data_IF_873445049088
#
_entry.id   IF_873445049088
#
_cell.length_a   1.000
_cell.length_b   1.000
_cell.length_c   1.000
_cell.angle_alpha   90.00
_cell.angle_beta   90.00
_cell.angle_gamma   90.00
#
_symmetry.space_group_name_H-M   'P 1'
#
loop_
_entity.id
_entity.type
_entity.pdbx_description
1 polymer ?
#
# COMPACT_ATOMS: atom_id res chain seq x y z
N UNK A 1 -9.53 9.94 20.97
CA UNK A 1 -8.71 9.21 22.83
C UNK A 1 -7.45 8.68 21.98
N UNK A 2 -6.05 8.76 22.97
CA UNK A 2 -4.64 8.21 22.87
C UNK A 2 -4.92 6.98 22.79
N UNK A 3 -5.57 5.65 23.14
CA UNK A 3 -5.67 4.35 23.03
C UNK A 3 -5.76 4.31 21.24
N UNK A 4 -6.68 5.20 20.98
CA UNK A 4 -6.85 4.39 19.31
C UNK A 4 -5.33 4.85 18.51
N UNK A 5 -4.73 6.47 19.19
CA UNK A 5 -3.18 6.57 18.22
C UNK A 5 -2.40 4.93 18.61
N UNK A 6 -2.36 4.86 19.47
CA UNK A 6 -1.68 3.76 19.91
C UNK A 6 -1.68 2.39 19.39
N UNK A 7 -3.16 2.27 19.53
CA UNK A 7 -3.69 1.05 18.47
C UNK A 7 -3.11 1.25 17.16
N UNK A 8 -3.42 2.22 16.40
CA UNK A 8 -3.34 1.86 14.97
C UNK A 8 -1.63 2.03 14.59
N UNK A 9 -0.89 3.04 15.52
CA UNK A 9 0.56 2.94 15.52
C UNK A 9 0.98 1.43 16.27
N UNK A 10 0.61 0.50 16.85
CA UNK A 10 0.88 -0.74 17.23
C UNK A 10 1.16 -1.57 15.91
N UNK A 11 -0.15 -1.60 14.79
CA UNK A 11 -0.73 -2.40 14.36
C UNK A 11 0.28 -2.02 12.61
N UNK A 12 0.13 -0.82 12.53
CA UNK A 12 0.97 -0.19 11.35
C UNK A 12 1.65 -0.05 11.22
N UNK A 13 2.92 0.44 12.23
CA UNK A 13 4.13 1.25 12.54
C UNK A 13 5.10 -0.39 12.90
N UNK A 14 4.71 -0.63 14.64
CA UNK A 14 5.05 -1.30 15.03
C UNK A 14 5.28 -2.80 14.57
N UNK A 15 4.15 -3.76 14.27
CA UNK A 15 4.01 -4.49 13.17
C UNK A 15 4.38 -4.69 12.51
N UNK A 16 3.76 -3.72 11.08
CA UNK A 16 5.02 -3.83 10.32
C UNK A 16 6.52 -4.06 10.30
N UNK A 17 7.48 -3.17 11.66
CA UNK A 17 8.67 -3.50 11.52
C UNK A 17 9.37 -5.00 12.27
N UNK A 18 8.27 -5.02 13.22
CA UNK A 18 8.24 -6.50 13.71
C UNK A 18 8.48 -7.32 12.73
N UNK A 19 7.38 -7.27 11.84
CA UNK A 19 7.17 -8.57 10.52
C UNK A 19 8.40 -9.05 10.18
N UNK A 20 8.68 -7.41 9.59
CA UNK A 20 9.89 -7.41 8.11
C UNK A 20 11.09 -7.96 9.52
N UNK A 21 11.57 -7.46 10.57
CA UNK A 21 12.49 -8.21 11.54
C UNK A 21 12.51 -9.64 11.81
N UNK A 22 11.43 -10.22 11.53
CA UNK A 22 11.41 -11.27 12.03
C UNK A 22 11.58 -12.07 10.40
N UNK A 23 11.22 -11.87 9.70
CA UNK A 23 11.05 -12.17 8.38
C UNK A 23 12.48 -12.43 7.90
N UNK A 24 13.35 -11.41 8.07
CA UNK A 24 14.74 -11.33 7.40
C UNK A 24 15.45 -12.41 7.41
N UNK A 25 15.50 -13.30 8.66
CA UNK A 25 16.86 -14.49 8.88
C UNK A 25 16.21 -15.26 7.29
N UNK A 26 15.12 -15.23 7.07
CA UNK A 26 14.06 -16.08 6.49
C UNK A 26 14.59 -15.97 4.55
N UNK A 27 15.04 -14.76 4.58
CA UNK A 27 14.60 -14.12 3.56
C UNK A 27 16.04 -13.86 2.88
N UNK A 28 16.56 -13.92 3.64
CA UNK A 28 18.34 -14.01 3.92
C UNK A 28 18.70 -14.94 2.91
N UNK A 29 18.15 -16.06 3.24
CA UNK A 29 18.29 -17.38 2.67
C UNK A 29 17.48 -17.98 1.57
N UNK A 30 16.71 -16.68 0.76
CA UNK A 30 16.21 -17.00 -0.14
C UNK A 30 16.86 -16.15 -1.51
N UNK A 31 16.93 -16.79 -2.66
CA UNK A 31 17.32 -16.24 -3.80
C UNK A 31 15.91 -15.26 -4.32
N UNK A 32 15.02 -15.22 -3.98
CA UNK A 32 13.81 -14.05 -4.51
C UNK A 32 13.80 -13.31 -3.03
N UNK A 33 14.34 -13.04 -1.97
CA UNK A 33 13.93 -12.20 -0.93
C UNK A 33 13.51 -10.95 -1.27
N UNK A 34 11.79 -10.45 -1.30
CA UNK A 34 10.97 -9.45 -1.54
C UNK A 34 10.26 -9.14 -0.74
N UNK A 35 10.11 -7.64 0.06
CA UNK A 35 9.35 -7.31 1.07
C UNK A 35 8.12 -6.07 -0.17
N UNK A 36 7.09 -6.16 0.35
CA UNK A 36 6.07 -5.64 -0.48
C UNK A 36 5.25 -4.90 0.59
N UNK A 37 5.23 -3.80 0.97
CA UNK A 37 4.30 -3.14 2.17
C UNK A 37 3.33 -1.98 1.23
N UNK A 38 2.00 -2.39 2.09
CA UNK A 38 1.19 -1.29 2.06
C UNK A 38 0.78 -0.32 2.14
N UNK A 39 2.24 0.74 1.27
CA UNK A 39 2.35 2.17 2.35
C UNK A 39 2.02 2.96 1.07
N UNK A 40 1.70 4.23 1.58
CA UNK A 40 1.27 5.12 0.48
C UNK A 40 2.75 5.93 0.00
N UNK A 41 2.69 6.63 -1.09
CA UNK A 41 3.52 7.52 -1.43
C UNK A 41 3.73 8.83 -0.59
N UNK A 42 5.03 9.04 -0.16
CA UNK A 42 5.44 10.24 0.88
C UNK A 42 4.66 11.86 -0.07
N UNK A 43 3.66 11.94 0.60
CA UNK A 43 3.20 13.88 -0.31
C UNK A 43 2.85 14.15 1.40
N UNK A 44 4.01 15.57 1.29
CA UNK A 44 3.57 16.28 2.55
C UNK A 44 3.19 17.51 2.13
N UNK A 45 1.60 17.23 2.10
CA UNK A 45 0.44 18.24 2.06
C UNK A 45 -0.26 18.37 3.03
N UNK A 46 -0.38 19.43 3.89
CA UNK A 46 -1.22 19.49 5.25
C UNK A 46 -2.77 18.88 4.56
N UNK A 47 -3.14 18.67 3.64
CA UNK A 47 -4.55 18.28 3.31
C UNK A 47 -4.95 17.27 3.36
N UNK A 48 -3.62 15.99 3.63
CA UNK A 48 -3.58 15.21 4.16
C UNK A 48 -3.54 14.24 6.12
N UNK A 49 -2.95 15.39 5.94
CA UNK A 49 -2.76 15.43 7.61
C UNK A 49 -3.93 15.91 8.66
N UNK A 50 -4.26 16.44 7.49
CA UNK A 50 -6.13 17.35 8.37
C UNK A 50 -7.18 16.37 8.60
N UNK A 51 -7.72 16.02 9.59
CA UNK A 51 -8.44 15.18 10.20
C UNK A 51 -8.10 13.62 10.55
N UNK A 52 -7.06 13.20 9.49
CA UNK A 52 -6.76 11.79 9.47
C UNK A 52 -5.13 11.84 9.99
N UNK A 53 -4.55 12.89 11.28
CA UNK A 53 -3.66 12.50 11.73
C UNK A 53 -2.47 12.10 11.92
N UNK A 54 -3.46 10.96 13.19
CA UNK A 54 -2.49 9.35 13.80
C UNK A 54 -2.70 8.34 12.32
N UNK A 55 -3.41 8.26 11.74
CA UNK A 55 -3.28 7.51 11.08
C UNK A 55 -2.53 7.99 9.64
N UNK A 56 -2.36 9.27 9.20
CA UNK A 56 -1.39 9.24 8.24
C UNK A 56 -0.10 9.46 8.81
N UNK A 57 -0.14 9.51 9.89
CA UNK A 57 1.59 9.49 10.73
C UNK A 57 2.10 7.95 10.66
N UNK A 58 0.87 7.13 10.97
CA UNK A 58 1.11 5.41 11.21
C UNK A 58 1.62 5.09 9.75
N UNK A 59 0.86 5.47 8.41
CA UNK A 59 1.03 5.19 7.36
C UNK A 59 2.35 5.49 6.63
N UNK A 60 2.67 7.05 6.98
CA UNK A 60 3.81 7.39 6.48
C UNK A 60 5.54 6.40 7.42
N UNK A 61 4.99 6.24 8.48
CA UNK A 61 5.70 5.53 9.12
C UNK A 61 6.32 4.29 8.26
N UNK A 62 4.98 3.21 7.50
CA UNK A 62 5.43 2.65 6.47
C UNK A 62 6.31 2.85 5.75
N UNK A 63 5.87 3.81 5.43
CA UNK A 63 6.88 4.28 3.75
C UNK A 63 8.42 4.79 4.28
N UNK A 64 8.44 5.35 5.58
CA UNK A 64 10.09 5.46 5.87
C UNK A 64 10.62 3.88 6.05
N UNK A 65 9.78 3.11 6.49
CA UNK A 65 10.37 1.45 6.78
C UNK A 65 10.94 1.02 5.36
N UNK A 66 9.72 1.71 4.29
CA UNK A 66 10.27 0.58 2.95
C UNK A 66 11.56 1.66 2.58
N UNK A 67 11.44 2.96 2.50
CA UNK A 67 12.80 3.71 2.56
C UNK A 67 13.79 3.38 3.13
N UNK A 68 14.05 2.73 4.57
CA UNK A 68 15.27 2.58 5.48
C UNK A 68 16.10 1.05 4.87
N UNK A 69 14.79 0.26 4.98
CA UNK A 69 15.03 -1.25 4.30
C UNK A 69 15.98 -1.15 3.41
N UNK A 70 14.81 -0.40 2.06
CA UNK A 70 15.25 -0.72 0.61
C UNK A 70 17.02 -0.02 0.65
N UNK A 71 17.50 0.82 1.77
CA UNK A 71 19.03 1.04 1.47
C UNK A 71 19.62 0.07 2.13
N UNK A 72 18.95 -0.28 3.34
CA UNK A 72 19.88 -1.48 4.17
C UNK A 72 19.83 -2.98 3.73
N UNK A 73 18.93 -3.15 2.84
CA UNK A 73 18.95 -4.51 2.51
C UNK A 73 19.41 -4.59 0.97
N UNK A 74 19.94 -3.64 0.44
CA UNK A 74 20.40 -3.40 -1.06
C UNK A 74 21.19 -5.09 -1.55
N UNK A 75 22.27 -4.73 -0.22
CA UNK A 75 23.56 -5.66 -0.67
C UNK A 75 23.25 -7.27 -0.07
N UNK A 76 22.51 -6.92 0.71
CA UNK A 76 21.91 -8.82 0.92
C UNK A 76 20.97 -8.91 -0.47
N UNK A 77 20.68 -8.51 -1.37
CA UNK A 77 19.60 -8.86 -2.68
C UNK A 77 18.34 -8.80 -2.70
N UNK A 78 17.86 -8.30 -1.65
CA UNK A 78 16.45 -8.40 -0.99
C UNK A 78 15.85 -7.09 -1.40
N UNK A 79 14.83 -6.99 -2.49
CA UNK A 79 14.27 -5.88 -2.62
C UNK A 79 12.92 -5.38 -1.65
N UNK A 80 12.81 -4.56 -1.58
CA UNK A 80 11.80 -3.54 -0.71
C UNK A 80 11.03 -2.66 -1.35
N UNK A 81 9.89 -2.41 -1.83
CA UNK A 81 8.46 -1.80 -2.01
C UNK A 81 7.69 -1.45 -1.77
N UNK A 82 7.24 -0.27 -2.16
CA UNK A 82 5.24 0.02 -1.45
C UNK A 82 4.30 -0.34 -2.57
N UNK A 83 3.53 -0.10 -2.06
CA UNK A 83 2.30 -0.48 -3.13
C UNK A 83 1.42 0.40 -2.56
N UNK A 84 0.19 1.31 -3.36
CA UNK A 84 -0.92 1.83 -2.54
C UNK A 84 -2.10 1.78 -3.85
N UNK A 85 -3.08 1.47 -3.27
CA UNK A 85 -4.32 2.06 -3.92
C UNK A 85 -4.93 3.22 -5.19
N UNK A 86 -4.49 3.22 -6.03
CA UNK A 86 -4.90 4.48 -6.70
C UNK A 86 -6.19 5.12 -6.59
N UNK A 87 -7.45 4.63 -6.20
CA UNK A 87 -8.63 4.64 -5.72
C UNK A 87 -9.05 3.66 -4.29
N UNK A 88 -10.27 4.36 -3.58
CA UNK A 88 -10.36 3.42 -3.09
C UNK A 88 -10.68 1.60 -3.75
N UNK A 89 -10.74 1.32 -2.59
CA UNK A 89 -11.24 -0.55 -2.74
C UNK A 89 -11.98 -0.68 -1.99
N UNK A 90 -12.89 -1.72 -2.57
CA UNK A 90 -13.80 -2.46 -1.90
C UNK A 90 -13.37 -3.18 -0.93
N UNK A 91 -13.35 -3.25 0.30
CA UNK A 91 -12.99 -3.54 1.11
C UNK A 91 -14.38 -3.56 2.48
N UNK A 92 -13.82 -4.23 3.58
CA UNK A 92 -15.03 -4.39 4.57
C UNK A 92 -14.24 -3.03 5.49
N UNK A 93 -13.57 -2.56 5.42
CA UNK A 93 -13.15 -1.25 6.23
C UNK A 93 -14.22 -0.36 5.22
N UNK A 94 -14.34 -0.14 4.17
CA UNK A 94 -15.15 0.92 3.38
C UNK A 94 -16.56 0.39 3.34
N UNK A 95 -17.12 -0.83 3.17
CA UNK A 95 -18.28 -1.12 3.00
C UNK A 95 -18.83 -0.86 4.64
N UNK A 96 -18.75 -1.42 6.06
CA UNK A 96 -19.04 -0.75 7.07
C UNK A 96 -18.73 0.10 7.93
N UNK A 97 -17.99 1.33 7.02
CA UNK A 97 -17.80 2.30 8.13
C UNK A 97 -18.35 3.65 6.78
N UNK A 98 -19.89 3.79 7.76
CA UNK A 98 -20.50 5.16 6.75
C UNK A 98 -19.54 5.93 6.91
N UNK A 99 -18.70 7.05 7.96
CA UNK A 99 -18.35 7.66 7.61
C UNK A 99 -17.09 7.88 6.66
N UNK A 100 -16.84 6.47 6.01
CA UNK A 100 -15.95 6.34 4.35
C UNK A 100 -17.48 6.25 3.66
N UNK A 101 -18.19 6.67 3.62
CA UNK A 101 -19.37 6.60 2.64
C UNK A 101 -20.29 4.99 2.44
N UNK A 102 -19.50 4.25 2.63
CA UNK A 102 -20.75 2.81 2.65
C UNK A 102 -20.37 2.29 1.23
N UNK A 103 -21.65 2.03 1.17
CA UNK A 103 -22.14 1.40 -0.09
C UNK A 103 -22.17 2.04 -1.34
N UNK A 104 -22.30 3.67 -0.93
CA UNK A 104 -21.97 4.58 -2.42
C UNK A 104 -20.68 4.57 -2.46
N UNK A 105 -19.44 4.76 -1.56
CA UNK A 105 -18.04 4.13 -1.72
C UNK A 105 -17.60 2.99 -2.04
N UNK A 106 -18.55 1.86 -2.25
CA UNK A 106 -18.57 0.96 -2.28
C UNK A 106 -18.56 0.98 -4.11
N UNK A 107 -19.30 1.43 -4.41
CA UNK A 107 -19.81 1.32 -6.19
C UNK A 107 -19.05 2.34 -6.86
N UNK A 108 -18.38 3.17 -6.25
CA UNK A 108 -17.27 4.16 -6.76
C UNK A 108 -15.93 3.85 -6.52
N UNK A 109 -15.58 2.02 -6.10
CA UNK A 109 -14.21 1.29 -5.78
C UNK A 109 -14.08 1.10 -6.93
N UNK A 110 -12.76 0.21 -6.74
CA UNK A 110 -12.17 -0.72 -7.41
C UNK A 110 -12.06 -2.18 -7.11
N UNK A 111 -12.53 -3.58 -7.47
CA UNK A 111 -12.45 -4.47 -6.36
C UNK A 111 -10.67 -5.19 -5.88
N UNK A 112 -10.75 -5.30 -4.76
CA UNK A 112 -9.37 -5.66 -4.58
C UNK A 112 -7.86 -6.41 -5.66
N UNK A 113 -8.94 -6.99 -6.10
CA UNK A 113 -8.15 -7.97 -7.54
C UNK A 113 -7.55 -6.81 -8.22
N UNK A 114 -7.16 -5.72 -7.93
CA UNK A 114 -6.24 -4.92 -8.66
C UNK A 114 -5.10 -4.76 -7.85
N UNK A 115 -5.22 -4.54 -6.45
CA UNK A 115 -4.07 -4.67 -5.67
C UNK A 115 -3.43 -5.98 -5.83
N UNK A 116 -4.59 -7.00 -5.82
CA UNK A 116 -3.55 -8.03 -6.08
C UNK A 116 -2.56 -8.56 -7.24
N UNK A 117 -3.13 -8.37 -7.99
CA UNK A 117 -2.67 -8.50 -9.49
C UNK A 117 -1.51 -7.26 -9.76
N UNK A 118 -1.39 -6.22 -9.07
CA UNK A 118 -0.25 -5.06 -9.33
C UNK A 118 0.40 -5.73 -8.32
N UNK A 119 0.19 -6.20 -7.02
CA UNK A 119 1.62 -6.76 -6.09
C UNK A 119 2.22 -8.15 -6.55
N UNK A 120 1.71 -9.04 -7.51
CA UNK A 120 1.91 -10.37 -8.15
C UNK A 120 3.02 -9.27 -9.04
N UNK A 121 2.92 -8.14 -9.78
CA UNK A 121 3.74 -7.95 -10.71
C UNK A 121 4.75 -7.17 -10.51
N UNK A 122 4.63 -6.82 -9.59
CA UNK A 122 5.69 -5.89 -8.54
C UNK A 122 6.57 -7.00 -7.78
N UNK A 123 6.13 -8.05 -7.40
CA UNK A 123 7.17 -9.41 -6.72
C UNK A 123 7.99 -10.11 -7.71
N UNK A 124 6.94 -9.65 -9.03
CA UNK A 124 7.79 -10.44 -10.22
C UNK A 124 8.81 -9.89 -10.69
N UNK A 125 9.22 -8.28 -10.32
CA UNK A 125 10.03 -7.65 -10.93
C UNK A 125 11.62 -7.91 -10.42
N UNK A 126 12.76 -7.21 -11.31
CA UNK A 126 14.01 -7.86 -11.09
C UNK A 126 14.74 -7.36 -9.29
N UNK A 127 15.03 -7.75 -8.80
CA UNK A 127 15.34 -8.10 -7.39
C UNK A 127 16.38 -6.41 -7.34
N UNK A 128 16.91 -5.99 -8.37
CA UNK A 128 17.88 -4.45 -8.33
C UNK A 128 15.98 -3.30 -8.41
N UNK A 129 15.26 -3.79 -8.89
CA UNK A 129 14.36 -2.96 -7.85
C UNK A 129 13.66 -2.56 -7.13
N UNK A 130 14.42 -1.48 -6.01
CA UNK A 130 13.50 -1.34 -4.58
C UNK A 130 13.71 -0.31 -4.27
N UNK A 131 12.96 0.29 -3.54
CA UNK A 131 13.09 1.84 -3.06
C UNK A 131 11.93 2.11 -3.63
N UNK A 132 10.68 1.56 -4.49
CA UNK A 132 10.04 1.91 -5.37
C UNK A 132 8.81 1.97 -4.44
N UNK A 133 7.82 3.16 -4.97
CA UNK A 133 6.18 3.53 -4.25
C UNK A 133 5.30 3.45 -5.57
N UNK A 134 4.84 2.06 -5.82
CA UNK A 134 3.69 1.83 -7.06
C UNK A 134 2.25 2.64 -6.53
N UNK A 135 1.48 3.13 -7.38
CA UNK A 135 0.05 2.39 -7.30
C UNK A 135 -0.03 1.38 -7.99
N UNK A 136 -1.00 0.74 -7.67
CA UNK A 136 -1.96 -0.24 -8.69
C UNK A 136 -2.00 -0.20 -9.71
N UNK A 137 -2.45 0.75 -10.48
CA UNK A 137 -2.48 1.45 -11.57
C UNK A 137 -0.67 1.69 -12.18
N UNK A 138 0.61 2.21 -11.69
CA UNK A 138 1.20 2.63 -11.99
C UNK A 138 1.81 1.04 -12.47
N UNK A 139 1.81 -0.07 -11.91
CA UNK A 139 2.12 -1.16 -11.42
C UNK A 139 1.73 -1.87 -12.82
N UNK A 140 0.58 -1.97 -12.59
CA UNK A 140 -0.08 -2.22 -14.08
C UNK A 140 -0.10 -2.12 -15.32
N UNK A 141 -0.02 -0.76 -15.30
CA UNK A 141 0.29 -0.09 -16.49
C UNK A 141 2.10 -0.76 -17.56
N UNK A 142 2.94 -0.28 -15.97
CA UNK A 142 4.15 -1.12 -16.21
C UNK A 142 4.28 -2.79 -16.73
N UNK A 143 2.76 -3.31 -16.56
CA UNK A 143 2.44 -4.57 -17.05
C UNK A 143 1.96 -4.58 -18.29
N UNK A 144 1.91 -3.66 -18.57
CA UNK A 144 0.91 -3.52 -19.86
C UNK A 144 -0.43 -3.34 -20.07
N UNK A 145 -1.09 -3.39 -18.68
CA UNK A 145 -2.48 -3.32 -18.68
C UNK A 145 -2.91 -1.97 -19.38
N UNK A 146 -3.35 -1.91 -20.32
CA UNK A 146 -4.42 -0.57 -20.55
C UNK A 146 -5.91 -0.56 -20.28
N UNK A 147 -6.41 -1.24 -20.09
CA UNK A 147 -7.64 -1.18 -19.36
C UNK A 147 -8.50 -1.64 -18.03
N UNK A 148 -8.60 -0.99 -17.12
CA UNK A 148 -8.65 -0.59 -15.73
C UNK A 148 -10.25 -1.33 -15.47
N UNK A 149 -11.30 -1.29 -16.59
CA UNK A 149 -12.86 -1.16 -16.32
C UNK A 149 -13.35 -2.75 -15.55
N UNK A 150 -12.44 -3.88 -16.22
CA UNK A 150 -12.80 -4.77 -15.02
C UNK A 150 -12.64 -5.24 -13.96
N UNK A 151 -11.44 -3.91 -13.19
CA UNK A 151 -11.85 -4.12 -11.61
C UNK A 151 -12.40 -3.25 -11.00
N UNK A 152 -13.38 -2.55 -12.09
CA UNK A 152 -14.27 -1.67 -11.13
C UNK A 152 -15.81 -1.81 -10.77
N UNK A 153 -15.61 -2.03 -9.37
CA UNK A 153 -17.21 -2.40 -8.97
C UNK A 153 -17.94 -2.33 -9.49
N UNK A 154 -18.68 -1.12 -9.78
CA UNK A 154 -19.68 -0.87 -10.95
C UNK A 154 -19.23 -0.01 -12.19
N UNK A 155 -19.14 -0.87 -12.69
CA UNK A 155 -18.69 -0.28 -14.53
C UNK A 155 -19.25 0.94 -14.92
N UNK A 156 -18.35 2.18 -15.60
CA UNK A 156 -19.40 3.54 -15.83
C UNK A 156 -19.10 4.85 -14.60
N UNK A 157 -19.11 3.94 -13.39
CA UNK A 157 -18.78 5.11 -12.47
C UNK A 157 -17.98 5.81 -12.42
N UNK A 158 -17.76 7.09 -11.71
CA UNK A 158 -16.63 7.72 -11.26
C UNK A 158 -15.85 7.49 -10.14
N UNK A 159 -14.78 6.65 -10.06
CA UNK A 159 -14.29 6.43 -9.70
C UNK A 159 -13.51 6.99 -8.04
N UNK A 160 -13.66 7.29 -6.93
CA UNK A 160 -12.72 7.82 -6.16
C UNK A 160 -11.17 7.39 -5.84
N UNK A 161 -10.82 8.49 -5.75
CA UNK A 161 -9.56 8.47 -5.32
C UNK A 161 -9.20 8.75 -4.29
N UNK A 162 -7.81 7.74 -3.88
CA UNK A 162 -7.60 7.25 -2.67
C UNK A 162 -6.68 8.45 -1.85
N UNK A 163 -6.68 8.35 -0.85
CA UNK A 163 -5.42 9.43 0.08
C UNK A 163 -3.99 9.06 -0.73
N UNK A 164 -3.66 10.82 -0.49
CA UNK A 164 -2.04 10.48 -0.76
C UNK A 164 -1.68 10.49 -2.28
N UNK A 165 -2.57 10.99 -3.31
CA UNK A 165 -2.31 11.00 -4.60
C UNK A 165 -3.29 12.16 -5.23
#
# INVERSE_FOLDING_TARGET
PIKRFDLVHEVNSRGSFALCQAALPHLMKSDAGRILVLAPPIALDPKWLNGTLAYTISKYSMSMLVLGLSGELAMDGIAVNAIWPATTIDTAAVRYNEALGGEEMVRRSRKPRIVADAALHILSQNKTVTGQFYTDESALMEAGVEDFEKYAVEPGMPLQQDFYL
#
